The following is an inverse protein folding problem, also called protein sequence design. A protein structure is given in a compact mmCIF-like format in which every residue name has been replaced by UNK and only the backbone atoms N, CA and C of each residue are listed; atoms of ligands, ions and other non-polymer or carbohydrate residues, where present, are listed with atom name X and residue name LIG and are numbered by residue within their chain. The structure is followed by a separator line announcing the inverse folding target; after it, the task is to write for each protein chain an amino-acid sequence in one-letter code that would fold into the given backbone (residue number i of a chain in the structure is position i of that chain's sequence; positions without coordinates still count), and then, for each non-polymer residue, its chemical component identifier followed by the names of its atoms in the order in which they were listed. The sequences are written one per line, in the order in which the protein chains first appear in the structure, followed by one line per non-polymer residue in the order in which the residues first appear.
data_IF_457048578921
#
_entry.id   IF_457048578921
#
_cell.length_a   1.000
_cell.length_b   1.000
_cell.length_c   1.000
_cell.angle_alpha   90.00
_cell.angle_beta   90.00
_cell.angle_gamma   90.00
#
_symmetry.space_group_name_H-M   'P 1'
#
loop_
_entity.id
_entity.type
_entity.pdbx_description
1 polymer ?
#
# COMPACT_ATOMS: atom_id res chain seq x y z
N UNK A 1 38.23 21.03 10.50
CA UNK A 1 38.06 21.24 11.27
C UNK A 1 36.58 22.15 11.71
N UNK A 2 35.15 22.21 11.40
CA UNK A 2 34.60 23.06 11.45
C UNK A 2 34.71 23.63 12.87
N UNK A 3 34.38 25.02 13.00
CA UNK A 3 34.90 25.86 14.34
C UNK A 3 33.76 25.78 15.06
N UNK A 4 33.80 26.14 16.56
CA UNK A 4 32.58 25.16 17.66
C UNK A 4 31.85 26.15 17.58
N UNK A 5 31.69 27.52 16.93
CA UNK A 5 30.72 28.67 16.60
C UNK A 5 30.09 28.07 15.12
N UNK A 6 30.62 27.31 13.63
CA UNK A 6 29.59 26.96 12.55
C UNK A 6 28.83 25.27 13.41
N UNK A 7 29.17 24.41 14.26
CA UNK A 7 28.69 23.59 14.72
C UNK A 7 27.59 23.79 15.47
N UNK A 8 27.53 24.75 16.37
CA UNK A 8 26.33 25.54 17.15
C UNK A 8 25.33 26.27 15.55
N UNK A 9 25.79 26.71 15.01
CA UNK A 9 24.46 27.24 13.82
C UNK A 9 23.87 26.08 13.62
N UNK A 10 24.77 25.01 12.72
CA UNK A 10 23.97 23.87 12.06
C UNK A 10 23.17 22.86 13.43
N UNK A 11 24.10 22.87 14.31
CA UNK A 11 23.12 22.43 15.54
C UNK A 11 21.64 22.97 15.49
N UNK A 12 21.55 24.38 15.71
CA UNK A 12 20.46 25.30 15.90
C UNK A 12 19.74 24.95 14.51
N UNK A 13 20.15 25.11 13.32
CA UNK A 13 19.25 24.77 12.12
C UNK A 13 18.82 23.63 12.33
N UNK A 14 19.68 22.56 12.47
CA UNK A 14 18.73 20.80 12.66
C UNK A 14 17.79 20.81 13.77
N UNK A 15 17.90 22.28 14.45
CA UNK A 15 16.63 21.81 16.12
C UNK A 15 15.68 21.87 15.24
N UNK A 16 15.71 23.52 14.38
CA UNK A 16 14.42 23.79 14.14
C UNK A 16 13.96 23.24 13.19
N UNK A 17 14.27 22.48 12.09
CA UNK A 17 14.47 21.16 11.22
C UNK A 17 13.39 20.49 11.76
N UNK A 18 14.12 19.50 12.78
CA UNK A 18 13.46 18.99 13.68
C UNK A 18 12.13 19.09 14.03
N UNK A 19 12.26 20.67 14.83
CA UNK A 19 10.90 20.71 15.04
C UNK A 19 9.76 21.09 14.12
N UNK A 20 9.92 22.02 12.75
CA UNK A 20 9.17 22.02 12.09
C UNK A 20 8.72 20.47 11.45
N UNK A 21 8.98 19.48 11.25
CA UNK A 21 9.06 18.34 10.92
C UNK A 21 7.79 17.28 12.25
N UNK A 22 8.70 17.71 13.15
CA UNK A 22 7.60 17.35 14.33
C UNK A 22 6.40 17.74 14.12
N UNK A 23 5.94 19.39 14.03
CA UNK A 23 4.66 20.01 13.50
C UNK A 23 3.95 19.22 12.40
N UNK A 24 4.73 19.07 11.75
CA UNK A 24 4.29 19.01 10.03
C UNK A 24 3.42 17.27 10.52
N UNK A 25 4.35 16.05 11.28
CA UNK A 25 3.79 15.13 11.58
C UNK A 25 2.63 14.85 12.81
N UNK A 26 2.55 15.59 13.16
CA UNK A 26 1.09 16.07 14.09
C UNK A 26 0.07 16.53 13.25
N UNK A 27 0.18 17.57 12.36
CA UNK A 27 -0.77 18.17 11.36
C UNK A 27 -0.97 17.05 10.58
N UNK A 28 -0.04 15.71 10.15
CA UNK A 28 -0.43 14.81 8.98
C UNK A 28 -1.74 13.55 10.56
N UNK A 29 -1.27 13.56 11.41
CA UNK A 29 -1.96 12.58 12.70
C UNK A 29 -3.27 13.48 12.58
N UNK A 30 -3.35 14.74 12.47
CA UNK A 30 -4.93 15.22 13.24
C UNK A 30 -5.62 15.19 11.63
N UNK A 31 -5.12 15.05 10.60
CA UNK A 31 -5.71 14.84 9.26
C UNK A 31 -6.59 13.46 8.96
N UNK A 32 -5.58 12.51 9.51
CA UNK A 32 -5.67 11.08 9.51
C UNK A 32 -6.59 10.53 10.31
N UNK A 33 -6.88 11.71 11.71
CA UNK A 33 -8.03 11.22 12.46
C UNK A 33 -9.24 11.59 12.21
N UNK A 34 -9.13 12.99 11.76
CA UNK A 34 -10.36 13.76 10.58
C UNK A 34 -11.06 12.92 9.48
N UNK A 35 -10.13 12.38 8.75
CA UNK A 35 -10.59 11.57 7.57
C UNK A 35 -10.72 9.98 8.38
N UNK A 36 -10.78 9.83 9.69
CA UNK A 36 -10.84 8.71 10.09
C UNK A 36 -12.41 8.51 10.65
N UNK A 37 -12.97 9.86 11.24
CA UNK A 37 -14.36 10.45 11.84
C UNK A 37 -15.01 11.01 10.98
N UNK A 38 -14.52 11.23 9.59
CA UNK A 38 -15.21 11.61 7.86
C UNK A 38 -16.01 9.97 7.84
N UNK A 39 -15.25 8.73 8.06
CA UNK A 39 -15.24 7.83 7.45
C UNK A 39 -16.76 7.09 8.62
N UNK A 40 -16.32 7.53 9.51
CA UNK A 40 -17.08 6.59 10.47
C UNK A 40 -18.87 7.75 10.57
N UNK A 41 -18.45 8.96 10.15
CA UNK A 41 -19.87 10.05 9.98
C UNK A 41 -20.20 9.75 8.48
N UNK A 42 -19.99 8.83 7.80
CA UNK A 42 -20.58 8.25 6.35
C UNK A 42 -22.18 7.87 6.65
N UNK A 43 -23.31 8.67 5.78
CA UNK A 43 -24.52 8.34 6.07
C UNK A 43 -24.65 6.80 5.31
N UNK A 44 -25.06 5.53 6.09
CA UNK A 44 -25.38 4.53 5.86
C UNK A 44 -25.82 4.11 4.34
N UNK A 45 -25.68 4.07 3.69
CA UNK A 45 -25.45 3.43 1.98
C UNK A 45 -25.09 4.49 0.60
N UNK A 46 -24.12 4.39 0.28
CA UNK A 46 -24.14 5.28 -0.80
C UNK A 46 -26.02 4.95 -1.45
N UNK A 47 -26.37 5.64 -2.58
CA UNK A 47 -27.59 6.20 -3.05
C UNK A 47 -27.52 4.93 -4.37
N UNK A 48 -28.51 3.64 -4.06
CA UNK A 48 -28.81 2.99 -5.06
C UNK A 48 -28.37 3.32 -6.83
N UNK A 49 -27.65 2.20 -7.02
CA UNK A 49 -27.15 2.23 -8.80
C UNK A 49 -28.45 1.91 -8.88
N UNK A 50 -29.48 2.67 -9.96
CA UNK A 50 -30.97 2.33 -10.76
C UNK A 50 -30.53 1.20 -11.01
N UNK A 51 -31.54 0.29 -11.50
CA UNK A 51 -31.42 -0.85 -11.74
C UNK A 51 -31.93 -0.96 -13.71
N UNK A 52 -31.68 0.15 -13.96
CA UNK A 52 -31.33 0.50 -15.35
C UNK A 52 -29.62 0.61 -15.80
N UNK A 53 -28.97 0.35 -14.94
CA UNK A 53 -27.41 0.72 -15.01
C UNK A 53 -26.70 1.98 -15.32
N UNK A 54 -27.84 2.92 -15.29
CA UNK A 54 -27.48 4.42 -15.54
C UNK A 54 -26.63 5.05 -14.02
N UNK A 55 -25.26 5.65 -14.70
CA UNK A 55 -25.17 6.87 -13.47
C UNK A 55 -25.55 8.03 -13.44
N UNK A 56 -26.08 8.66 -12.54
CA UNK A 56 -26.28 9.83 -12.96
C UNK A 56 -24.90 10.83 -13.01
N UNK A 57 -25.56 11.72 -13.94
CA UNK A 57 -24.39 12.57 -14.47
C UNK A 57 -24.00 13.61 -13.60
N UNK A 58 -22.76 13.39 -13.02
CA UNK A 58 -21.85 14.24 -12.26
C UNK A 58 -20.86 15.20 -12.85
N UNK A 59 -21.55 16.45 -12.64
CA UNK A 59 -21.15 17.55 -13.13
C UNK A 59 -20.17 18.11 -12.18
N UNK A 60 -18.82 17.33 -12.35
CA UNK A 60 -17.76 18.06 -11.79
C UNK A 60 -16.81 19.04 -12.51
N UNK A 61 -17.06 20.05 -11.74
CA UNK A 61 -16.15 21.34 -11.96
C UNK A 61 -15.02 21.11 -12.11
N UNK A 62 -14.13 21.53 -12.86
CA UNK A 62 -12.39 21.18 -12.82
C UNK A 62 -12.25 21.82 -11.81
N UNK A 63 -11.39 21.60 -10.55
CA UNK A 63 -10.49 22.31 -9.79
C UNK A 63 -8.81 21.75 -10.21
N UNK A 64 -8.42 23.16 -10.56
CA UNK A 64 -7.16 23.50 -11.42
C UNK A 64 -6.04 23.03 -10.52
N UNK A 65 -5.06 22.58 -11.33
CA UNK A 65 -3.54 23.26 -10.72
C UNK A 65 -2.69 21.93 -10.39
N UNK A 66 -2.23 21.00 -11.59
CA UNK A 66 -0.77 21.10 -10.89
C UNK A 66 0.86 20.95 -9.98
N UNK A 67 1.09 19.86 -9.93
CA UNK A 67 2.25 19.78 -9.03
C UNK A 67 3.24 18.37 -9.28
N UNK A 68 2.72 17.53 -10.24
CA UNK A 68 3.98 16.38 -10.77
C UNK A 68 4.90 16.82 -11.66
N UNK A 69 5.76 17.79 -12.01
CA UNK A 69 6.48 18.06 -12.35
C UNK A 69 8.10 18.65 -11.54
N UNK A 70 8.09 17.83 -10.27
CA UNK A 70 9.65 18.42 -9.85
C UNK A 70 9.96 17.44 -8.59
N UNK A 71 9.66 16.64 -8.82
CA UNK A 71 10.44 15.12 -7.89
C UNK A 71 11.43 14.01 -8.67
N UNK A 72 12.48 14.67 -9.27
CA UNK A 72 13.16 14.16 -9.88
C UNK A 72 14.84 14.65 -9.56
N UNK A 73 15.13 14.98 -8.39
CA UNK A 73 16.48 15.41 -7.76
C UNK A 73 16.31 15.26 -6.69
N UNK A 74 17.05 14.64 -5.27
CA UNK A 74 17.48 14.65 -4.12
C UNK A 74 16.68 13.31 -3.55
N UNK A 75 16.86 12.43 -4.13
CA UNK A 75 17.52 10.96 -3.06
C UNK A 75 18.78 10.89 -2.79
N UNK A 76 19.81 11.29 -2.11
CA UNK A 76 21.04 11.01 -1.40
C UNK A 76 21.17 11.64 -0.25
N UNK A 77 21.28 10.16 0.77
CA UNK A 77 21.62 10.11 1.99
C UNK A 77 20.40 10.64 2.83
N UNK A 78 19.77 9.49 3.52
CA UNK A 78 19.07 9.50 4.86
C UNK A 78 19.16 7.93 5.29
N UNK A 79 20.11 7.60 5.92
CA UNK A 79 19.86 6.54 7.17
C UNK A 79 18.70 6.21 7.72
N UNK A 80 18.20 5.40 8.22
CA UNK A 80 17.31 4.77 9.18
C UNK A 80 15.79 5.12 8.88
N UNK A 81 15.39 4.09 8.72
CA UNK A 81 14.09 3.20 9.37
C UNK A 81 12.56 3.48 8.73
N UNK A 82 13.07 3.21 6.69
CA UNK A 82 11.58 2.62 6.08
C UNK A 82 12.28 1.77 5.15
N UNK A 83 12.31 0.54 5.91
CA UNK A 83 12.96 -0.80 5.21
C UNK A 83 11.76 -1.02 4.84
N UNK A 84 11.29 -0.40 3.27
CA UNK A 84 10.46 -1.48 2.37
C UNK A 84 11.22 -2.71 2.23
N UNK A 85 10.50 -3.61 2.45
CA UNK A 85 11.01 -5.04 2.06
C UNK A 85 11.53 -5.15 0.72
N UNK A 86 12.84 -4.77 0.05
CA UNK A 86 13.39 -5.01 -0.70
C UNK A 86 13.20 -6.53 -1.58
N UNK A 87 13.48 -7.48 -0.50
CA UNK A 87 13.64 -9.01 -0.84
C UNK A 87 12.16 -9.68 -0.58
N UNK A 88 10.55 -8.89 -0.44
CA UNK A 88 9.68 -9.70 -0.30
C UNK A 88 9.41 -9.19 -1.69
N UNK A 89 9.57 -7.85 -2.14
CA UNK A 89 9.07 -7.45 -3.54
C UNK A 89 9.42 -8.23 -4.60
N UNK A 90 10.95 -8.65 -4.55
CA UNK A 90 11.57 -8.83 -5.56
C UNK A 90 11.38 -10.47 -5.29
N UNK A 91 11.45 -11.66 -4.65
CA UNK A 91 10.32 -12.39 -4.12
C UNK A 91 9.18 -12.74 -5.36
N UNK A 92 8.46 -11.92 -4.84
CA UNK A 92 6.78 -11.65 -5.43
C UNK A 92 7.26 -11.22 -6.98
N UNK A 93 8.60 -10.98 -7.31
CA UNK A 93 8.59 -10.21 -8.75
C UNK A 93 9.35 -11.84 -9.99
N UNK A 94 10.18 -12.09 -9.11
CA UNK A 94 10.91 -13.10 -9.49
C UNK A 94 9.66 -14.43 -9.51
N UNK A 95 8.63 -14.55 -8.57
CA UNK A 95 8.08 -15.57 -8.89
C UNK A 95 6.72 -15.39 -9.64
N UNK A 96 6.40 -16.59 -10.31
CA UNK A 96 5.53 -17.17 -11.03
C UNK A 96 4.45 -17.19 -10.60
N UNK A 97 4.21 -17.20 -9.17
CA UNK A 97 2.95 -16.85 -8.37
C UNK A 97 2.11 -15.74 -8.25
N UNK A 98 2.79 -14.40 -9.31
CA UNK A 98 2.48 -13.46 -9.04
C UNK A 98 2.08 -12.69 -10.41
N UNK A 99 0.91 -12.16 -11.02
CA UNK A 99 0.10 -11.98 -12.74
C UNK A 99 -0.04 -10.07 -12.15
N UNK A 100 0.63 -9.68 -12.39
CA UNK A 100 0.76 -8.44 -12.56
C UNK A 100 -0.10 -7.79 -13.25
N UNK A 101 -1.12 -8.48 -14.79
CA UNK A 101 -2.36 -8.40 -15.37
C UNK A 101 -3.24 -8.35 -14.78
N UNK A 102 -3.32 -9.48 -14.28
CA UNK A 102 -4.43 -9.94 -13.73
C UNK A 102 -4.83 -9.35 -12.41
N UNK A 103 -3.62 -8.83 -11.87
CA UNK A 103 -3.86 -8.37 -10.56
C UNK A 103 -4.50 -6.92 -11.09
N UNK A 104 -4.10 -6.14 -11.73
CA UNK A 104 -4.65 -4.67 -12.31
C UNK A 104 -6.32 -4.86 -12.52
N UNK A 105 -6.67 -5.89 -13.43
CA UNK A 105 -8.05 -6.62 -14.18
C UNK A 105 -8.79 -6.64 -12.62
N UNK A 106 -8.25 -7.76 -11.90
CA UNK A 106 -9.27 -8.13 -10.77
C UNK A 106 -9.36 -7.19 -9.33
N UNK A 107 -8.60 -5.84 -9.51
CA UNK A 107 -8.20 -4.75 -8.62
C UNK A 107 -8.15 -3.67 -9.23
N UNK A 108 -9.04 -3.12 -9.68
CA UNK A 108 -9.71 -1.86 -10.91
C UNK A 108 -9.15 -0.37 -9.29
N UNK A 109 -9.27 -0.61 -8.43
CA UNK A 109 -8.89 0.34 -7.53
C UNK A 109 -7.31 0.55 -7.14
N UNK A 110 -6.53 -0.60 -7.44
CA UNK A 110 -5.09 -0.62 -7.60
C UNK A 110 -4.71 -0.47 -8.95
N UNK A 111 -5.51 -0.43 -9.83
CA UNK A 111 -5.36 0.57 -10.97
C UNK A 111 -5.37 1.74 -11.58
N UNK A 112 -6.70 2.22 -10.20
CA UNK A 112 -6.74 3.73 -10.41
C UNK A 112 -5.87 4.47 -9.21
N UNK A 113 -5.05 3.56 -8.51
CA UNK A 113 -4.07 4.35 -7.78
C UNK A 113 -2.84 4.96 -8.70
N UNK A 114 -2.47 3.91 -9.36
CA UNK A 114 -1.44 4.12 -10.21
C UNK A 114 -0.54 3.58 -9.31
N UNK A 115 -0.65 2.93 -8.34
CA UNK A 115 0.92 2.35 -7.57
C UNK A 115 1.14 0.41 -8.06
N UNK A 116 2.83 0.56 -8.38
CA UNK A 116 2.65 -0.82 -8.36
C UNK A 116 2.00 -1.88 -7.97
N UNK A 117 1.25 -2.62 -8.70
CA UNK A 117 0.74 -3.97 -8.22
C UNK A 117 1.50 -5.04 -7.20
N UNK A 118 2.82 -5.40 -7.65
CA UNK A 118 3.22 -6.07 -6.47
C UNK A 118 3.46 -5.42 -5.52
N UNK A 119 4.09 -4.23 -5.47
CA UNK A 119 4.11 -3.84 -4.18
C UNK A 119 2.79 -3.34 -3.15
N UNK A 120 2.17 -3.35 -4.11
CA UNK A 120 0.63 -2.84 -3.90
C UNK A 120 0.20 -4.35 -2.60
N UNK A 121 0.28 -5.42 -3.06
CA UNK A 121 0.26 -6.98 -2.94
C UNK A 121 1.12 -6.88 -1.65
N UNK A 122 2.77 -6.37 -1.59
CA UNK A 122 3.40 -7.06 -0.66
C UNK A 122 3.01 -6.18 0.31
N UNK A 123 2.71 -4.83 0.42
CA UNK A 123 2.54 -3.86 1.58
C UNK A 123 1.40 -4.06 2.15
N UNK A 124 0.21 -4.61 1.26
CA UNK A 124 -1.45 -4.12 1.79
C UNK A 124 -2.02 -5.37 0.67
N UNK A 125 -2.37 -5.87 -0.25
CA UNK A 125 -2.76 -6.43 -0.63
C UNK A 125 -3.24 -8.13 -0.26
N UNK A 126 -1.86 -8.79 0.55
CA UNK A 126 -2.11 -9.99 1.04
C UNK A 126 -2.39 -9.83 2.12
N UNK A 127 -2.46 -9.44 2.93
CA UNK A 127 -2.94 -8.82 4.29
C UNK A 127 -4.61 -8.33 4.36
N UNK A 128 -4.99 -7.70 3.13
CA UNK A 128 -6.11 -7.94 2.78
C UNK A 128 -6.84 -8.82 2.00
N UNK A 129 -6.09 -10.26 2.15
CA UNK A 129 -6.71 -11.27 1.44
C UNK A 129 -6.43 -11.27 -0.11
N UNK A 130 -6.50 -10.21 -0.99
CA UNK A 130 -6.47 -10.18 -1.95
C UNK A 130 -5.63 -11.37 -2.83
N UNK A 131 -5.97 -11.66 -3.64
CA UNK A 131 -5.49 -13.08 -4.45
C UNK A 131 -4.23 -12.05 -5.07
N UNK A 132 -3.11 -12.68 -5.75
CA UNK A 132 -2.14 -12.31 -6.32
C UNK A 132 -1.87 -12.79 -7.50
N UNK A 133 -2.69 -13.59 -7.92
CA UNK A 133 -3.23 -14.25 -9.20
C UNK A 133 -4.10 -15.49 -9.78
N UNK A 134 -4.23 -16.42 -10.65
CA UNK A 134 -5.47 -16.87 -10.80
C UNK A 134 -4.93 -18.42 -10.14
N UNK A 135 -4.01 -18.78 -10.05
CA UNK A 135 -3.30 -20.04 -9.24
C UNK A 135 -3.60 -19.91 -7.75
N UNK A 136 -3.25 -18.90 -6.90
CA UNK A 136 -3.68 -18.43 -5.77
C UNK A 136 -4.67 -17.75 -4.57
N UNK A 137 -5.26 -18.66 -4.18
CA UNK A 137 -6.10 -17.99 -3.22
C UNK A 137 -5.66 -17.38 -2.09
N UNK A 138 -5.80 -16.81 -1.82
CA UNK A 138 -4.84 -15.57 -0.43
C UNK A 138 -5.73 -16.14 0.83
N UNK A 139 -7.55 -15.34 0.84
CA UNK A 139 -8.33 -15.92 1.84
C UNK A 139 -8.20 -17.04 2.33
N UNK A 140 -7.90 -17.93 1.25
CA UNK A 140 -8.34 -19.48 1.74
C UNK A 140 -7.07 -20.23 2.38
N UNK A 141 -5.64 -19.58 1.80
CA UNK A 141 -4.57 -19.64 2.46
C UNK A 141 -4.54 -19.21 3.73
N UNK A 142 -4.90 -18.25 4.17
CA UNK A 142 -4.59 -17.50 5.50
C UNK A 142 -5.72 -18.16 6.62
N UNK A 143 -7.54 -18.92 6.02
CA UNK A 143 -7.98 -19.42 6.60
C UNK A 143 -7.39 -20.98 6.73
N UNK A 144 -7.08 -21.83 6.07
CA UNK A 144 -6.75 -23.18 6.40
C UNK A 144 -5.37 -22.90 7.09
N UNK A 145 -4.41 -22.04 7.37
CA UNK A 145 -3.31 -21.32 7.66
C UNK A 145 -3.18 -20.61 8.71
N UNK A 146 -3.81 -20.56 9.69
CA UNK A 146 -4.63 -19.83 11.11
C UNK A 146 -2.77 -18.89 11.13
N UNK A 147 -2.01 -20.17 11.53
CA UNK A 147 -0.63 -19.44 12.31
C UNK A 147 0.20 -18.49 11.14
N UNK A 148 -0.41 -18.11 9.94
CA UNK A 148 0.02 -17.67 8.92
C UNK A 148 -0.73 -16.48 9.16
N UNK A 149 -2.04 -16.32 9.23
CA UNK A 149 -2.57 -14.94 9.49
C UNK A 149 -2.68 -14.13 11.02
N UNK A 150 -2.80 -15.59 11.99
CA UNK A 150 -2.24 -14.63 13.71
C UNK A 150 -0.82 -14.06 13.52
N UNK A 151 0.45 -14.16 12.71
CA UNK A 151 1.03 -13.46 12.48
C UNK A 151 1.45 -12.37 11.82
N UNK A 152 0.16 -11.95 10.65
CA UNK A 152 -0.26 -11.14 10.05
C UNK A 152 0.67 -11.33 8.77
N UNK A 153 1.16 -12.07 8.51
CA UNK A 153 1.77 -12.24 7.40
C UNK A 153 1.31 -12.61 5.90
N UNK A 154 2.36 -12.02 4.97
CA UNK A 154 1.53 -11.81 3.75
C UNK A 154 1.59 -13.17 3.14
N UNK A 155 0.74 -13.85 2.36
CA UNK A 155 0.34 -15.28 2.25
C UNK A 155 1.01 -16.06 1.57
N UNK A 156 1.36 -15.20 0.26
CA UNK A 156 2.04 -15.58 -0.73
C UNK A 156 3.68 -15.69 -0.69
N UNK A 157 3.84 -14.33 0.30
CA UNK A 157 5.39 -14.68 1.11
C UNK A 157 6.09 -15.51 1.67
N UNK A 158 4.77 -15.83 2.55
CA UNK A 158 4.93 -17.22 3.53
C UNK A 158 4.81 -18.42 2.57
N UNK A 159 3.80 -18.76 1.61
CA UNK A 159 4.28 -19.82 0.86
C UNK A 159 5.30 -19.56 0.24
N UNK A 160 6.21 -19.10 -0.89
CA UNK A 160 7.42 -19.30 -1.49
C UNK A 160 8.41 -19.45 -0.13
N UNK A 161 8.52 -18.79 0.64
CA UNK A 161 9.40 -19.06 1.55
C UNK A 161 9.65 -20.56 2.41
N UNK A 162 8.37 -20.78 2.38
CA UNK A 162 8.62 -21.66 3.90
C UNK A 162 7.02 -22.69 3.40
N UNK A 163 6.17 -22.39 2.87
CA UNK A 163 5.09 -23.40 2.82
C UNK A 163 5.23 -23.82 1.23
N UNK A 164 6.35 -23.88 0.65
CA UNK A 164 6.58 -24.41 -0.52
C UNK A 164 7.65 -25.93 0.14
N UNK A 165 8.11 -25.64 0.79
CA UNK A 165 9.11 -26.68 1.84
C UNK A 165 8.48 -27.55 2.36
N UNK A 166 7.73 -27.11 3.31
CA UNK A 166 6.52 -27.55 4.03
C UNK A 166 5.58 -28.16 3.34
N UNK A 167 5.53 -28.21 2.24
CA UNK A 167 4.24 -28.81 1.50
C UNK A 167 3.01 -28.60 1.93
N UNK A 168 2.32 -27.17 2.16
CA UNK A 168 1.25 -27.11 2.33
C UNK A 168 0.66 -26.45 0.70
N UNK A 169 -0.74 -26.84 1.35
CA UNK A 169 -1.66 -26.70 0.19
C UNK A 169 -1.82 -25.13 -0.37
N UNK A 170 -2.50 -25.69 -1.35
CA UNK A 170 -3.06 -24.21 -1.99
C UNK A 170 -3.95 -24.34 -2.98
N UNK A 171 -4.87 -23.25 -3.42
CA UNK A 171 -6.11 -23.62 -3.81
C UNK A 171 -6.26 -22.31 -5.02
N UNK A 172 -6.35 -22.44 -6.44
CA UNK A 172 -6.60 -21.68 -7.20
C UNK A 172 -7.55 -20.01 -6.68
N UNK A 173 -7.10 -19.35 -7.47
CA UNK A 173 -8.20 -18.27 -7.17
C UNK A 173 -9.61 -18.73 -7.47
N UNK A 174 -11.09 -17.91 -6.77
CA UNK A 174 -12.40 -17.91 -7.28
C UNK A 174 -12.66 -17.11 -7.96
N UNK A 175 -12.18 -16.20 -8.47
CA UNK A 175 -11.93 -15.12 -9.31
C UNK A 175 -10.77 -15.31 -10.83
N UNK A 176 -10.51 -16.66 -10.91
CA UNK A 176 -9.68 -17.53 -12.31
C UNK A 176 -10.24 -16.90 -13.25
N UNK A 177 -11.65 -17.21 -13.65
CA UNK A 177 -12.33 -17.45 -14.71
C UNK A 177 -13.00 -15.58 -15.18
N UNK A 178 -12.76 -14.75 -13.97
CA UNK A 178 -12.99 -13.07 -14.20
C UNK A 178 -11.87 -12.94 -15.51
#
# INVERSE_FOLDING_TARGET
MPTNEELQQENAALREEVAALKEQLKQQAQDNARLTEWLLELPEKPPAIRPDGSQPKRNVKPAAGGLFGKVKKVLKKADAKTELPSSDVELLRQSDWFDAEWYLHTYPDVKQSGMNPVLHYAIHGGKEGRDPSPQFNSRWYLGFHTDVAEQGLNPLVHYLRQGMKEGREIQPSDKADL
#
